data_IF_837378609687
#
_entry.id   IF_837378609687
#
_cell.length_a   1.000
_cell.length_b   1.000
_cell.length_c   1.000
_cell.angle_alpha   90.00
_cell.angle_beta   90.00
_cell.angle_gamma   90.00
#
_symmetry.space_group_name_H-M   'P 1'
#
loop_
_entity.id
_entity.type
_entity.pdbx_description
1 polymer ?
#
# COMPACT_ATOMS: atom_id res chain seq x y z
N UNK A 1 -9.12 -17.55 -23.56
CA UNK A 1 -10.70 -18.21 -23.90
C UNK A 1 -11.60 -16.72 -24.17
N UNK A 2 -11.61 -15.71 -24.64
CA UNK A 2 -12.46 -14.77 -24.61
C UNK A 2 -13.85 -15.01 -25.17
N UNK A 3 -14.46 -14.37 -24.30
CA UNK A 3 -16.02 -14.00 -24.21
C UNK A 3 -16.44 -12.99 -25.26
N UNK A 4 -17.01 -13.20 -26.19
CA UNK A 4 -17.39 -12.18 -27.40
C UNK A 4 -18.95 -12.94 -27.63
N UNK A 5 -19.82 -12.63 -26.74
CA UNK A 5 -20.85 -12.72 -27.19
C UNK A 5 -22.22 -12.08 -26.64
N UNK A 6 -22.04 -10.97 -27.37
CA UNK A 6 -22.94 -9.86 -27.55
C UNK A 6 -22.84 -8.11 -28.29
N UNK A 7 -22.86 -8.79 -29.85
CA UNK A 7 -22.81 -7.41 -30.29
C UNK A 7 -24.08 -7.04 -31.22
N UNK A 8 -25.21 -6.53 -31.28
CA UNK A 8 -26.11 -6.01 -31.75
C UNK A 8 -25.77 -5.34 -32.88
N UNK A 9 -26.79 -5.57 -33.82
CA UNK A 9 -26.41 -5.01 -34.82
C UNK A 9 -27.13 -3.50 -35.01
N UNK A 10 -26.18 -2.70 -35.19
CA UNK A 10 -26.07 -1.33 -35.69
C UNK A 10 -25.15 -1.26 -36.95
N UNK A 11 -25.62 -0.52 -38.05
CA UNK A 11 -24.95 -0.13 -39.56
C UNK A 11 -23.56 0.19 -39.38
N UNK A 12 -23.02 -0.38 -39.00
CA UNK A 12 -21.39 0.20 -39.02
C UNK A 12 -20.71 -0.78 -39.94
N UNK A 13 -20.28 0.03 -41.03
CA UNK A 13 -19.07 -0.79 -42.23
C UNK A 13 -17.92 -1.66 -41.40
N UNK A 14 -17.52 -2.88 -41.66
CA UNK A 14 -17.06 -3.90 -41.39
C UNK A 14 -15.63 -2.88 -41.41
N UNK A 15 -15.04 -1.83 -42.04
CA UNK A 15 -14.06 -1.71 -41.82
C UNK A 15 -13.77 -0.64 -40.70
N UNK A 16 -15.19 0.04 -39.71
CA UNK A 16 -15.63 1.12 -39.02
C UNK A 16 -15.42 -0.03 -37.26
N UNK A 17 -15.85 -1.42 -37.63
CA UNK A 17 -15.68 -2.21 -36.89
C UNK A 17 -14.12 -2.84 -36.61
N UNK A 18 -13.77 -2.89 -37.65
CA UNK A 18 -12.26 -3.09 -37.46
C UNK A 18 -11.12 -2.19 -36.71
N UNK A 19 -11.44 -0.86 -36.94
CA UNK A 19 -10.60 0.35 -36.55
C UNK A 19 -11.16 0.19 -35.12
N UNK A 20 -12.68 0.18 -34.35
CA UNK A 20 -12.79 0.47 -33.58
C UNK A 20 -12.15 -0.78 -32.68
N UNK A 21 -11.93 -2.29 -33.01
CA UNK A 21 -11.78 -3.38 -32.28
C UNK A 21 -10.39 -3.26 -32.24
N UNK A 22 -9.43 -2.67 -33.35
CA UNK A 22 -8.19 -2.43 -33.64
C UNK A 22 -7.33 -1.29 -32.57
N UNK A 23 -8.66 -0.41 -32.50
CA UNK A 23 -8.40 0.75 -30.84
C UNK A 23 -8.85 0.46 -30.01
N UNK A 24 -9.60 -0.79 -29.43
CA UNK A 24 -9.37 -0.69 -28.23
C UNK A 24 -8.74 -2.07 -27.78
N UNK A 25 -8.13 -2.87 -28.89
CA UNK A 25 -6.91 -3.52 -28.46
C UNK A 25 -5.45 -2.66 -27.72
N UNK A 26 -5.08 -1.82 -28.84
CA UNK A 26 -4.16 -0.41 -28.96
C UNK A 26 -4.42 -0.15 -27.31
N UNK A 27 -6.17 0.83 -26.93
CA UNK A 27 -6.02 1.07 -26.07
C UNK A 27 -5.53 0.15 -24.44
N UNK A 28 -5.98 -1.08 -24.97
CA UNK A 28 -6.50 -2.05 -23.50
C UNK A 28 -4.40 -2.61 -23.28
N UNK A 29 -3.83 -3.00 -24.54
CA UNK A 29 -2.06 -3.05 -24.44
C UNK A 29 -1.13 -1.64 -24.05
N UNK A 30 -1.70 -0.08 -24.00
CA UNK A 30 -1.25 0.97 -23.83
C UNK A 30 -1.35 0.98 -21.86
N UNK A 31 -2.78 0.65 -21.73
CA UNK A 31 -3.61 0.41 -19.81
C UNK A 31 -2.15 -0.57 -19.32
N UNK A 32 -2.09 -1.19 -20.11
CA UNK A 32 -1.49 -2.87 -19.11
C UNK A 32 0.14 -2.25 -19.14
N UNK A 33 0.57 -1.60 -19.91
CA UNK A 33 1.76 -0.94 -20.39
C UNK A 33 2.44 0.20 -19.67
N UNK A 34 1.42 1.25 -18.94
CA UNK A 34 1.49 1.97 -18.18
C UNK A 34 1.35 1.11 -16.92
N UNK A 35 0.57 0.53 -16.38
CA UNK A 35 0.29 -0.14 -15.27
C UNK A 35 1.98 -1.12 -14.96
N UNK A 36 2.56 -2.03 -15.96
CA UNK A 36 3.28 -2.52 -15.48
C UNK A 36 4.93 -1.73 -15.49
N UNK A 37 5.05 -0.16 -16.37
CA UNK A 37 5.69 0.47 -15.94
C UNK A 37 5.64 0.73 -14.43
N UNK A 38 4.70 1.27 -14.04
CA UNK A 38 4.40 1.82 -12.60
C UNK A 38 5.02 0.71 -11.60
N UNK A 39 4.39 -0.45 -11.83
CA UNK A 39 4.57 -1.41 -11.21
C UNK A 39 6.10 -1.59 -10.87
N UNK A 40 6.84 -1.82 -11.74
CA UNK A 40 8.22 -2.23 -12.04
C UNK A 40 9.19 -1.06 -11.51
N UNK A 41 8.63 -0.07 -11.42
CA UNK A 41 9.38 1.33 -10.57
C UNK A 41 8.89 1.22 -8.96
N UNK A 42 8.09 0.67 -8.89
CA UNK A 42 7.78 0.61 -7.04
C UNK A 42 8.62 -0.67 -7.21
N UNK A 43 8.57 -1.88 -7.15
CA UNK A 43 9.62 -3.05 -7.28
C UNK A 43 10.81 -2.90 -6.84
N UNK A 44 11.49 -1.82 -7.75
CA UNK A 44 12.97 -1.22 -7.77
C UNK A 44 12.96 -0.47 -6.77
N UNK A 45 12.23 0.21 -6.52
CA UNK A 45 12.07 1.12 -5.37
C UNK A 45 12.37 0.54 -3.79
N UNK A 46 11.47 -0.65 -3.80
CA UNK A 46 11.10 -1.20 -3.10
C UNK A 46 12.25 -2.25 -2.30
N UNK A 47 13.18 -2.74 -3.58
CA UNK A 47 14.53 -3.38 -3.01
C UNK A 47 15.74 -2.41 -3.22
N UNK A 48 15.15 -1.24 -2.66
CA UNK A 48 16.57 -0.07 -2.82
C UNK A 48 17.06 -0.04 -3.93
N UNK A 49 16.74 -0.23 -4.87
CA UNK A 49 17.40 0.61 -6.36
C UNK A 49 17.01 1.70 -6.85
N UNK A 50 18.01 2.41 -7.39
CA UNK A 50 17.21 4.00 -7.90
C UNK A 50 17.25 3.82 -9.35
N UNK A 51 15.39 3.83 -9.47
CA UNK A 51 14.86 3.65 -10.92
C UNK A 51 15.87 4.43 -12.09
N UNK A 52 15.85 4.06 -13.00
CA UNK A 52 16.42 4.15 -14.80
C UNK A 52 15.75 3.89 -15.16
N UNK A 53 15.22 5.09 -16.84
CA UNK A 53 14.24 4.72 -17.50
C UNK A 53 14.93 3.69 -18.52
N UNK A 54 15.98 2.89 -18.15
CA UNK A 54 16.37 1.65 -18.86
C UNK A 54 16.02 0.74 -17.54
N UNK A 55 16.34 0.52 -16.61
CA UNK A 55 16.32 -0.56 -15.51
C UNK A 55 14.56 -0.51 -15.39
N UNK A 56 13.79 0.49 -15.76
CA UNK A 56 12.34 0.59 -15.15
C UNK A 56 11.80 0.03 -16.43
N UNK A 57 11.89 0.18 -18.00
CA UNK A 57 11.65 0.03 -19.15
C UNK A 57 11.90 -1.88 -19.40
N UNK A 58 13.58 -2.13 -18.37
CA UNK A 58 13.68 -3.52 -18.81
C UNK A 58 12.94 -4.64 -18.11
N UNK A 59 12.70 -4.26 -16.63
CA UNK A 59 11.69 -4.94 -15.49
C UNK A 59 10.35 -5.02 -15.83
N UNK A 60 10.19 -4.29 -16.65
CA UNK A 60 8.82 -3.60 -17.17
C UNK A 60 8.20 -4.72 -18.85
N UNK A 61 9.23 -5.12 -19.16
CA UNK A 61 9.41 -5.54 -20.53
C UNK A 61 8.50 -4.44 -21.64
N UNK A 62 9.11 -3.73 -21.95
CA UNK A 62 8.43 -2.70 -22.67
C UNK A 62 9.77 -1.64 -23.21
N UNK A 63 9.26 -1.05 -24.61
CA UNK A 63 10.20 0.20 -24.99
C UNK A 63 10.32 1.35 -23.99
N UNK A 64 11.73 1.88 -23.75
CA UNK A 64 11.96 2.96 -23.02
C UNK A 64 11.39 4.35 -23.48
N UNK A 65 10.96 4.24 -24.39
CA UNK A 65 9.85 5.58 -25.20
C UNK A 65 8.37 5.49 -24.52
N UNK A 66 8.02 4.34 -24.10
CA UNK A 66 6.74 4.14 -23.07
C UNK A 66 6.66 5.14 -21.99
N UNK A 67 7.48 5.31 -21.61
CA UNK A 67 7.83 6.08 -20.24
C UNK A 67 7.31 7.75 -20.66
N UNK A 68 8.08 8.18 -21.51
CA UNK A 68 8.04 9.47 -21.90
C UNK A 68 6.24 9.56 -22.67
N UNK A 69 6.09 8.29 -23.18
CA UNK A 69 4.94 8.35 -23.64
C UNK A 69 3.60 8.88 -22.80
N UNK A 70 3.59 7.76 -21.30
CA UNK A 70 2.67 7.90 -19.97
C UNK A 70 3.20 8.78 -19.43
N UNK A 71 3.66 9.13 -18.86
CA UNK A 71 4.41 9.81 -17.70
C UNK A 71 5.10 11.23 -17.86
N UNK A 72 5.90 11.08 -18.98
CA UNK A 72 6.18 12.58 -19.71
C UNK A 72 7.80 12.60 -19.58
N UNK A 73 7.88 12.18 -18.14
CA UNK A 73 9.36 12.11 -17.41
C UNK A 73 9.72 10.99 -16.33
N UNK A 74 10.45 11.28 -15.79
CA UNK A 74 10.64 10.07 -14.48
C UNK A 74 9.83 10.29 -13.48
N UNK A 75 9.91 11.95 -13.31
CA UNK A 75 9.45 12.34 -12.30
C UNK A 75 8.12 12.43 -12.36
N UNK A 76 7.53 12.39 -13.59
CA UNK A 76 5.79 12.09 -13.71
C UNK A 76 5.68 10.51 -13.34
N UNK A 77 6.68 9.81 -13.75
CA UNK A 77 6.43 8.59 -13.52
C UNK A 77 6.52 8.20 -11.61
N UNK A 78 6.98 8.78 -11.08
CA UNK A 78 7.55 8.69 -9.69
C UNK A 78 6.28 9.24 -8.89
N UNK A 79 5.54 10.33 -9.32
CA UNK A 79 4.20 10.77 -8.74
C UNK A 79 3.47 10.09 -9.14
N UNK A 80 3.20 9.40 -10.16
CA UNK A 80 2.56 8.29 -10.34
C UNK A 80 2.49 7.27 -9.43
N UNK A 81 3.70 6.58 -9.23
CA UNK A 81 3.79 5.30 -8.28
C UNK A 81 3.31 6.36 -7.04
N UNK A 82 3.80 7.43 -6.42
CA UNK A 82 3.21 7.80 -5.07
C UNK A 82 1.79 7.90 -4.82
N UNK A 83 0.80 8.36 -5.67
CA UNK A 83 -0.39 8.76 -6.00
C UNK A 83 -0.94 6.73 -6.17
N UNK A 84 -0.63 5.83 -6.64
CA UNK A 84 -0.66 4.68 -6.43
C UNK A 84 -0.52 4.38 -5.38
N UNK A 85 0.44 4.21 -4.38
CA UNK A 85 0.69 3.79 -3.22
C UNK A 85 -0.67 4.27 -2.01
N UNK A 86 -0.77 5.60 -2.57
CA UNK A 86 -1.38 6.14 -1.11
C UNK A 86 -2.45 5.79 -1.50
N UNK A 87 -3.00 5.76 -2.78
CA UNK A 87 -4.66 5.13 -2.53
C UNK A 87 -4.61 3.86 -2.05
N UNK A 88 -3.60 2.42 -2.35
CA UNK A 88 -3.85 1.57 -1.54
C UNK A 88 -3.93 1.59 -0.27
N UNK A 89 -3.25 2.41 0.03
CA UNK A 89 -3.26 2.53 1.59
C UNK A 89 -4.47 2.89 2.26
N UNK A 90 -4.77 4.02 1.38
CA UNK A 90 -6.34 4.36 1.41
C UNK A 90 -7.61 3.07 1.17
N UNK A 91 -7.50 2.57 0.46
CA UNK A 91 -8.33 1.17 0.34
C UNK A 91 -8.02 0.71 1.49
N UNK A 92 -7.20 -0.40 1.68
CA UNK A 92 -7.07 -1.15 2.39
C UNK A 92 -7.48 -0.56 4.17
N UNK A 93 -7.19 0.70 4.28
CA UNK A 93 -7.70 0.95 5.51
C UNK A 93 -9.23 1.34 6.03
N UNK A 94 -9.29 1.89 4.98
CA UNK A 94 -11.40 2.02 4.81
C UNK A 94 -11.42 0.35 4.83
N UNK A 95 -10.93 -0.56 3.97
CA UNK A 95 -11.63 -1.70 4.42
C UNK A 95 -11.60 -2.27 5.25
N UNK A 96 -10.14 -2.51 5.95
CA UNK A 96 -9.92 -2.94 7.60
C UNK A 96 -11.35 -2.18 8.39
N UNK A 97 -11.74 -1.17 8.43
CA UNK A 97 -12.20 -0.68 8.87
C UNK A 97 -13.94 -0.75 8.94
N UNK A 98 -14.71 -1.50 7.90
CA UNK A 98 -15.89 -1.76 7.27
C UNK A 98 -15.99 -3.27 7.30
N UNK A 99 -14.94 -4.20 7.66
CA UNK A 99 -14.66 -6.06 8.00
C UNK A 99 -14.71 -6.27 8.90
N UNK A 100 -15.25 -7.25 9.03
CA UNK A 100 -14.93 -8.18 10.39
C UNK A 100 -13.58 -7.71 10.80
N UNK A 101 -12.84 -7.40 12.08
CA UNK A 101 -11.21 -6.85 11.52
C UNK A 101 -10.40 -8.01 11.14
N UNK A 102 -9.88 -7.49 10.35
CA UNK A 102 -9.09 -8.25 9.35
C UNK A 102 -7.79 -7.61 9.84
N UNK A 103 -7.64 -9.32 10.01
CA UNK A 103 -6.03 -9.71 9.95
C UNK A 103 -5.10 -8.44 8.92
N UNK A 104 -4.67 -7.21 9.86
CA UNK A 104 -4.24 -5.97 8.38
C UNK A 104 -3.06 -6.77 7.71
N UNK A 105 -2.57 -7.59 8.76
CA UNK A 105 -0.68 -7.98 7.86
C UNK A 105 -1.56 -9.63 6.50
N UNK A 106 -2.74 -9.88 6.50
CA UNK A 106 -3.13 -10.63 5.92
C UNK A 106 -3.99 -10.14 4.93
N UNK A 107 -4.73 -8.85 5.12
CA UNK A 107 -5.44 -8.17 3.76
C UNK A 107 -3.93 -7.13 3.01
N UNK A 108 -3.19 -6.93 3.58
CA UNK A 108 -2.04 -6.74 3.34
C UNK A 108 -1.19 -7.64 1.78
N UNK A 109 -0.65 -8.89 2.32
CA UNK A 109 -0.54 -10.04 1.90
C UNK A 109 -1.26 -10.48 0.58
N UNK A 110 -2.92 -10.79 0.82
CA UNK A 110 -3.76 -11.34 -0.43
C UNK A 110 -3.99 -9.57 -1.67
N UNK A 111 -3.71 -8.60 -1.16
CA UNK A 111 -3.49 -7.69 -2.18
C UNK A 111 -2.22 -7.54 -2.88
N UNK A 112 -1.39 -8.50 -2.76
CA UNK A 112 0.23 -8.48 -3.84
C UNK A 112 0.96 -6.92 -3.35
N UNK A 113 0.88 -6.40 -2.15
CA UNK A 113 1.09 -5.56 -1.60
C UNK A 113 2.74 -5.33 -0.94
N UNK A 114 3.20 -6.49 -1.10
CA UNK A 114 4.56 -7.00 -0.33
C UNK A 114 5.99 -5.84 -0.47
N UNK A 115 5.71 -4.89 -2.04
CA UNK A 115 6.62 -4.05 -2.35
C UNK A 115 5.62 -2.39 -1.04
N UNK A 116 4.69 -2.10 -1.08
CA UNK A 116 4.27 -0.87 -0.65
C UNK A 116 4.95 -0.28 1.04
N UNK A 117 5.36 -1.47 1.37
CA UNK A 117 6.44 -0.76 2.78
C UNK A 117 7.80 -0.55 2.56
N UNK A 118 8.11 -1.56 1.89
CA UNK A 118 9.78 -0.91 0.74
C UNK A 118 9.61 -0.06 0.34
N UNK A 119 8.91 0.34 -0.54
CA UNK A 119 8.78 1.54 -0.88
C UNK A 119 8.88 2.72 -0.28
N UNK A 120 8.23 2.99 0.38
CA UNK A 120 7.55 4.12 1.36
C UNK A 120 9.15 4.33 1.85
N UNK A 121 9.68 2.68 2.92
CA UNK A 121 10.83 2.94 3.51
C UNK A 121 12.34 3.88 2.81
N UNK A 122 11.97 3.50 1.25
CA UNK A 122 13.42 4.20 0.62
C UNK A 122 12.93 5.40 0.21
N UNK A 123 11.75 5.41 -0.43
CA UNK A 123 11.19 7.05 -0.97
C UNK A 123 11.31 8.00 -0.09
N UNK A 124 10.68 7.64 0.94
CA UNK A 124 10.49 8.72 2.48
C UNK A 124 12.05 9.20 3.15
N UNK A 125 13.31 8.67 2.88
CA UNK A 125 14.36 9.62 2.51
C UNK A 125 14.96 10.35 1.73
N UNK A 126 14.07 10.42 0.57
CA UNK A 126 14.63 11.71 -0.39
C UNK A 126 13.65 12.98 0.29
N UNK A 127 14.03 14.21 0.09
CA UNK A 127 13.75 15.26 0.41
C UNK A 127 13.17 15.92 -1.43
N UNK A 128 12.05 15.94 -0.98
CA UNK A 128 11.35 16.74 -2.39
C UNK A 128 9.59 17.24 -2.39
N UNK A 129 9.07 18.48 -2.91
CA UNK A 129 8.09 19.00 -2.79
C UNK A 129 7.07 17.47 -3.13
N UNK A 130 7.32 16.68 -3.48
CA UNK A 130 6.51 15.55 -4.23
C UNK A 130 6.50 14.41 -2.72
N UNK A 131 7.11 13.86 -2.09
CA UNK A 131 7.05 13.68 -0.83
C UNK A 131 6.93 14.09 0.50
N UNK A 132 6.85 15.61 0.39
CA UNK A 132 6.40 16.68 0.90
C UNK A 132 4.34 15.94 1.00
N UNK A 133 3.76 16.23 -0.39
CA UNK A 133 2.94 16.25 -0.95
C UNK A 133 2.39 15.08 -0.12
N UNK A 134 3.01 13.71 -0.92
CA UNK A 134 2.44 12.08 -0.38
C UNK A 134 2.51 11.93 1.28
N UNK A 135 3.50 12.76 2.02
CA UNK A 135 3.23 12.88 3.77
C UNK A 135 1.81 13.14 4.04
N UNK A 136 1.92 15.19 3.45
CA UNK A 136 0.66 15.05 4.08
C UNK A 136 -0.42 14.72 3.44
N UNK A 137 -0.77 13.83 2.39
CA UNK A 137 -2.00 13.20 1.28
C UNK A 137 -2.55 11.47 2.44
N UNK A 138 -1.11 11.41 2.76
CA UNK A 138 -1.22 10.12 4.53
C UNK A 138 -1.86 10.92 5.19
N UNK A 139 -1.48 11.71 5.85
CA UNK A 139 -1.72 12.32 7.36
C UNK A 139 -3.48 12.72 6.95
N UNK A 140 -3.97 13.53 5.53
CA UNK A 140 -5.35 14.11 5.57
C UNK A 140 -5.93 12.31 5.41
N UNK A 141 -5.93 11.53 4.69
CA UNK A 141 -6.24 10.48 4.59
C UNK A 141 -6.23 9.63 6.21
N UNK A 142 -5.39 9.64 7.04
CA UNK A 142 -5.54 9.42 8.39
C UNK A 142 -6.21 9.73 9.34
N UNK A 143 -6.73 11.28 9.04
CA UNK A 143 -7.81 11.77 9.41
C UNK A 143 -8.96 11.70 9.44
N UNK A 144 -9.32 10.58 7.74
CA UNK A 144 -10.34 10.34 7.12
C UNK A 144 -10.97 9.06 8.03
N UNK A 145 -10.00 7.83 8.06
CA UNK A 145 -10.34 7.11 8.92
C UNK A 145 -10.05 6.94 10.28
N UNK A 146 -9.73 7.67 10.80
CA UNK A 146 -9.96 7.73 12.48
C UNK A 146 -11.23 8.37 12.90
N UNK A 147 -11.72 9.14 11.88
CA UNK A 147 -13.00 9.97 12.18
C UNK A 147 -14.03 8.32 11.74
N UNK A 148 -13.92 7.59 10.67
CA UNK A 148 -14.97 6.78 10.70
C UNK A 148 -14.46 5.15 11.42
N UNK A 149 -13.06 5.22 12.30
CA UNK A 149 -13.18 4.79 13.58
C UNK A 149 -13.87 4.56 14.50
N UNK A 150 -13.54 6.35 14.77
CA UNK A 150 -14.57 6.60 15.77
C UNK A 150 -16.32 6.35 15.37
N UNK A 151 -16.99 6.92 14.60
CA UNK A 151 -17.96 6.81 14.13
C UNK A 151 -18.44 5.04 14.13
N UNK A 152 -17.83 4.42 13.95
CA UNK A 152 -17.77 2.55 13.95
C UNK A 152 -17.64 2.39 15.51
N UNK A 153 -17.35 3.06 16.31
CA UNK A 153 -17.04 2.80 17.78
C UNK A 153 -15.75 1.73 18.06
N UNK A 154 -15.09 1.44 17.49
CA UNK A 154 -13.39 0.95 17.16
C UNK A 154 -12.82 1.82 17.55
N UNK A 155 -12.14 3.09 17.65
CA UNK A 155 -11.75 4.14 18.22
C UNK A 155 -12.13 5.10 19.78
N UNK A 156 -11.47 5.56 20.46
CA UNK A 156 -12.20 6.53 21.34
C UNK A 156 -12.27 7.97 21.02
N UNK A 157 -13.25 8.87 20.99
CA UNK A 157 -13.19 9.98 20.79
C UNK A 157 -11.91 10.96 21.07
N UNK A 158 -11.65 11.58 20.00
CA UNK A 158 -10.15 12.03 20.18
C UNK A 158 -10.47 13.65 19.87
N UNK A 159 -9.48 14.44 20.97
CA UNK A 159 -10.32 15.90 20.42
C UNK A 159 -9.84 16.69 19.68
N UNK A 160 -8.59 16.27 19.11
CA UNK A 160 -7.95 17.22 17.61
C UNK A 160 -7.04 15.91 16.89
N UNK A 161 -8.65 15.30 16.19
CA UNK A 161 -8.27 14.38 15.16
C UNK A 161 -7.41 14.87 14.23
N UNK A 162 -7.37 15.79 13.10
CA UNK A 162 -6.32 16.26 12.67
C UNK A 162 -4.76 16.39 13.23
N UNK A 163 -4.71 16.61 14.64
CA UNK A 163 -3.33 16.69 15.08
C UNK A 163 -2.95 15.36 15.41
N UNK A 164 -3.92 14.45 15.99
CA UNK A 164 -3.67 13.19 16.18
C UNK A 164 -3.07 12.34 15.18
N UNK A 165 -3.40 12.70 13.90
CA UNK A 165 -3.87 12.02 12.68
C UNK A 165 -2.43 12.17 11.99
N UNK A 166 -1.87 13.44 12.01
CA UNK A 166 -1.02 13.76 11.93
C UNK A 166 0.32 13.12 12.49
N UNK A 167 0.50 13.23 14.25
CA UNK A 167 1.26 12.44 15.01
C UNK A 167 1.31 11.29 14.72
N UNK A 168 0.72 10.51 14.65
CA UNK A 168 -0.07 8.47 14.24
C UNK A 168 1.24 8.41 12.62
N UNK A 169 0.76 9.86 11.54
CA UNK A 169 1.16 9.27 10.11
C UNK A 169 3.11 9.59 10.60
N UNK A 170 3.44 10.26 11.22
CA UNK A 170 4.93 10.71 11.70
C UNK A 170 5.70 9.34 12.50
N UNK A 171 4.96 9.22 13.27
CA UNK A 171 5.34 7.41 13.95
C UNK A 171 5.16 6.37 13.30
N UNK A 172 4.08 5.90 12.18
CA UNK A 172 4.54 4.81 11.21
C UNK A 172 5.51 5.35 10.36
N UNK A 173 5.52 6.28 10.03
CA UNK A 173 6.08 6.57 8.99
C UNK A 173 8.32 6.54 9.58
N UNK A 174 7.89 6.80 10.54
CA UNK A 174 9.98 6.82 10.74
C UNK A 174 9.71 5.66 11.29
N UNK A 175 9.28 4.74 11.51
CA UNK A 175 9.13 3.55 12.23
C UNK A 175 9.66 2.67 10.62
N UNK A 176 9.37 3.20 9.35
CA UNK A 176 9.74 2.92 8.27
C UNK A 176 11.33 2.54 7.69
N UNK A 177 11.08 4.42 7.99
CA UNK A 177 12.56 5.00 7.82
C UNK A 177 13.83 4.45 8.79
N UNK A 178 13.10 4.17 10.33
CA UNK A 178 14.19 3.69 11.25
C UNK A 178 14.44 2.34 11.06
N UNK A 179 13.65 1.56 9.74
CA UNK A 179 13.54 -0.28 9.75
C UNK A 179 14.43 -1.08 10.61
N UNK A 180 15.64 -0.39 10.22
CA UNK A 180 17.05 -0.84 10.81
C UNK A 180 16.85 -0.81 11.75
N UNK A 181 16.88 -0.12 12.67
CA UNK A 181 16.91 -0.22 13.89
C UNK A 181 15.97 -0.91 14.69
N UNK A 182 14.06 -0.99 13.87
CA UNK A 182 13.67 -2.25 14.91
C UNK A 182 14.08 -3.32 14.39
N UNK A 183 14.87 -3.92 13.21
CA UNK A 183 15.08 -5.08 13.29
C UNK A 183 16.21 -5.21 13.98
N UNK A 184 17.31 -4.68 14.31
CA UNK A 184 17.94 -4.25 15.48
C UNK A 184 17.58 -4.33 17.27
N UNK A 185 16.60 -3.76 17.63
CA UNK A 185 15.64 -3.44 18.77
C UNK A 185 14.80 -4.24 19.01
N UNK A 186 14.47 -4.90 18.65
CA UNK A 186 12.88 -5.64 18.39
C UNK A 186 12.99 -6.97 17.48
N UNK A 187 13.86 -7.25 16.41
CA UNK A 187 13.77 -8.37 15.94
C UNK A 187 12.93 -8.67 14.59
N UNK A 188 12.56 -7.40 14.23
CA UNK A 188 11.33 -7.04 13.34
C UNK A 188 11.94 -6.37 12.08
N UNK A 189 11.72 -7.18 11.19
CA UNK A 189 11.88 -6.16 9.41
C UNK A 189 10.09 -5.83 9.46
N UNK A 190 10.09 -4.94 9.00
CA UNK A 190 8.28 -4.08 8.91
C UNK A 190 8.34 -4.07 7.57
N UNK A 191 9.56 -3.97 6.68
CA UNK A 191 9.53 -3.97 4.77
C UNK A 191 9.59 -6.01 4.56
N UNK A 192 9.86 -6.69 5.33
CA UNK A 192 9.67 -7.87 4.97
C UNK A 192 8.16 -8.32 4.39
N UNK A 193 8.76 -9.26 3.60
CA UNK A 193 7.19 -9.84 2.59
C UNK A 193 6.28 -10.88 3.04
N UNK A 194 6.58 -11.56 4.41
CA UNK A 194 6.26 -12.28 5.35
C UNK A 194 6.53 -11.79 6.77
N UNK A 195 6.11 -10.55 6.93
CA UNK A 195 6.14 -9.80 8.39
C UNK A 195 5.07 -10.63 9.05
N UNK A 196 4.47 -11.66 9.26
CA UNK A 196 4.29 -12.28 9.85
C UNK A 196 5.16 -13.75 10.49
N UNK A 197 6.03 -13.79 9.80
CA UNK A 197 7.31 -14.69 10.19
C UNK A 197 8.57 -14.38 10.80
N UNK A 198 8.32 -13.13 10.71
CA UNK A 198 9.18 -12.40 11.71
C UNK A 198 9.74 -12.26 12.94
N UNK A 199 10.57 -12.89 13.67
CA UNK A 199 10.63 -13.49 15.21
C UNK A 199 10.22 -12.20 15.80
N UNK A 200 10.25 -11.26 16.08
CA UNK A 200 9.65 -9.64 17.16
C UNK A 200 8.35 -9.82 16.52
N UNK A 201 7.64 -10.14 15.43
CA UNK A 201 6.57 -9.25 15.88
C UNK A 201 5.35 -9.29 16.42
N UNK A 202 5.42 -10.24 16.92
CA UNK A 202 4.49 -10.66 18.37
C UNK A 202 4.72 -9.90 19.51
N UNK A 203 5.64 -9.27 20.17
CA UNK A 203 6.19 -8.83 20.87
C UNK A 203 6.06 -6.90 20.66
N UNK A 204 6.61 -6.80 18.83
CA UNK A 204 6.00 -5.46 18.75
C UNK A 204 4.76 -4.94 18.47
N UNK A 205 3.85 -5.96 18.12
CA UNK A 205 2.34 -6.13 17.98
C UNK A 205 1.83 -5.35 19.11
N UNK A 206 1.94 -6.47 20.48
CA UNK A 206 1.61 -6.34 21.90
C UNK A 206 2.37 -4.73 22.79
N UNK A 207 3.60 -4.81 22.26
CA UNK A 207 3.69 -3.41 22.72
C UNK A 207 2.73 -2.36 22.20
N UNK A 208 2.96 -2.30 20.81
CA UNK A 208 2.23 -0.61 19.96
C UNK A 208 0.88 -1.27 20.62
N UNK A 209 -0.02 -2.47 20.80
CA UNK A 209 -1.17 -1.97 21.51
C UNK A 209 -1.48 -1.91 22.74
N UNK A 210 -0.22 -1.89 23.39
CA UNK A 210 0.13 -1.54 24.82
C UNK A 210 0.09 0.22 24.63
N UNK A 211 1.04 0.61 24.40
CA UNK A 211 1.08 2.11 24.08
C UNK A 211 0.05 2.76 23.39
N UNK A 212 -0.72 2.20 22.68
CA UNK A 212 -1.80 2.69 22.11
C UNK A 212 -3.23 2.91 22.17
N UNK A 213 -3.22 1.99 23.53
CA UNK A 213 -4.80 1.29 24.21
C UNK A 213 -5.76 2.17 24.31
N UNK A 214 -5.33 3.39 24.85
CA UNK A 214 -6.02 4.55 24.80
C UNK A 214 -7.20 4.83 23.96
N UNK A 215 -6.68 4.43 22.63
CA UNK A 215 -7.13 5.34 21.20
C UNK A 215 -8.37 4.44 21.08
N UNK A 216 -8.19 3.01 21.53
CA UNK A 216 -9.02 1.89 21.45
C UNK A 216 -9.85 1.99 22.28
N UNK A 217 -11.18 1.45 21.91
CA UNK A 217 -12.29 0.98 22.64
C UNK A 217 -12.63 -0.20 23.23
N UNK A 218 -12.99 -0.49 24.62
CA UNK A 218 -12.47 -1.30 25.24
C UNK A 218 -13.05 -3.07 24.69
N UNK A 219 -14.42 -2.61 24.18
CA UNK A 219 -14.98 -3.54 23.18
C UNK A 219 -13.50 -4.06 21.89
N UNK A 220 -13.12 -3.35 21.43
CA UNK A 220 -12.26 -3.43 20.82
C UNK A 220 -10.96 -4.37 20.89
N UNK A 221 -10.54 -4.24 21.69
CA UNK A 221 -9.26 -4.54 22.78
C UNK A 221 -9.60 -6.27 23.50
N UNK A 222 -11.17 -6.17 23.66
CA UNK A 222 -11.20 -7.59 23.93
C UNK A 222 -11.05 -8.41 22.68
N UNK A 223 -11.69 -8.16 21.76
CA UNK A 223 -11.86 -9.07 20.54
C UNK A 223 -10.21 -9.01 20.40
N UNK A 224 -9.60 -8.40 20.20
CA UNK A 224 -7.50 -8.58 19.81
C UNK A 224 -7.21 -9.58 21.40
N UNK A 225 -7.40 -9.43 22.16
CA UNK A 225 -6.55 -10.69 23.51
C UNK A 225 -6.53 -11.58 23.09
N UNK A 226 -7.42 -12.18 22.16
CA UNK A 226 -7.49 -13.86 22.12
C UNK A 226 -6.40 -14.12 20.88
N UNK A 227 -6.45 -13.11 19.99
CA UNK A 227 -5.13 -13.46 19.05
C UNK A 227 -4.24 -13.26 18.87
N UNK A 228 -3.79 -11.97 20.14
CA UNK A 228 -2.80 -13.06 20.60
C UNK A 228 -2.45 -13.53 21.42
N UNK A 229 -2.94 -14.45 22.44
CA UNK A 229 -2.65 -15.24 23.22
C UNK A 229 -2.10 -16.40 22.32
N UNK A 230 -3.08 -17.06 21.34
CA UNK A 230 -2.88 -18.05 20.71
C UNK A 230 -1.74 -18.27 20.09
N UNK A 231 -0.84 -16.87 19.55
CA UNK A 231 0.33 -17.08 18.85
C UNK A 231 1.35 -17.12 19.50
N UNK A 232 1.46 -16.66 21.45
CA UNK A 232 2.40 -16.89 21.78
C UNK A 232 2.44 -18.34 22.82
N UNK A 233 1.44 -18.92 22.75
CA UNK A 233 1.51 -20.07 23.26
C UNK A 233 1.57 -21.43 21.95
N UNK A 234 2.03 -21.23 20.76
CA UNK A 234 2.46 -22.03 19.99
C UNK A 234 4.00 -22.10 19.71
N UNK A 235 4.61 -20.66 20.66
CA UNK A 235 6.17 -20.51 20.25
C UNK A 235 6.32 -21.26 21.22
N UNK A 236 5.91 -21.68 22.32
CA UNK A 236 6.58 -22.22 23.76
C UNK A 236 6.06 -23.61 23.47
N UNK A 237 5.55 -24.35 22.93
CA UNK A 237 5.25 -25.94 22.38
C UNK A 237 6.62 -25.95 21.77
N UNK A 238 7.26 -25.22 20.33
CA UNK A 238 8.35 -25.61 19.82
C UNK A 238 9.76 -25.64 20.06
N UNK A 239 9.87 -25.00 21.53
CA UNK A 239 11.20 -24.89 22.33
C UNK A 239 11.30 -25.97 23.33
#
# INVERSE_FOLDING_TARGET
>A
MCICKHFSRNGHSPVEQAFSFLYACIMTVDLTARARLRDATIALIAAGEKPTARSVAARANVSIGLIRHHFGTMDGLLLTCDEHIATLIRNAKNDAIRGPMPNVLETLRETGQDNILGYLAHRLTESSTAIDALVDQLADDAAGYIRRAIDANLMTPIPDVPAAARMLTIYSLGSLVLGRHLKRLLDIDITAGDIAAEPGVTDYVQVQLTLFASLFTPHLLEQLRPQLKEKTEGKEKEQ
#
